data_IF_698838202350
#
_entry.id   IF_698838202350
#
_cell.length_a   1.000
_cell.length_b   1.000
_cell.length_c   1.000
_cell.angle_alpha   90.00
_cell.angle_beta   90.00
_cell.angle_gamma   90.00
#
_symmetry.space_group_name_H-M   'P 1'
#
loop_
_entity.id
_entity.type
_entity.pdbx_description
1 polymer ?
#
# COMPACT_ATOMS: atom_id res chain seq x y z
N UNK A 1 -11.62 -28.49 -9.87
CA UNK A 1 -10.31 -28.44 -8.93
C UNK A 1 -9.48 -28.83 -9.77
N UNK A 2 -8.74 -27.39 -10.70
CA UNK A 2 -7.73 -27.03 -11.52
C UNK A 2 -6.51 -27.91 -11.36
N UNK A 3 -5.73 -28.69 -11.62
CA UNK A 3 -4.67 -29.33 -12.07
C UNK A 3 -3.63 -28.43 -11.55
N UNK A 4 -2.84 -28.34 -10.22
CA UNK A 4 -1.66 -28.23 -9.73
C UNK A 4 -0.23 -28.05 -10.64
N UNK A 5 -0.21 -28.70 -11.65
CA UNK A 5 0.99 -28.84 -12.36
C UNK A 5 0.45 -28.01 -13.87
N UNK A 6 -0.46 -27.79 -13.86
CA UNK A 6 -1.19 -26.89 -14.93
C UNK A 6 -0.76 -25.99 -14.40
N UNK A 7 -1.72 -25.39 -13.09
CA UNK A 7 -1.07 -23.92 -12.59
C UNK A 7 0.00 -23.29 -12.24
N UNK A 8 1.44 -24.09 -11.73
CA UNK A 8 2.84 -24.13 -12.08
C UNK A 8 3.03 -24.03 -13.30
N UNK A 9 2.58 -24.26 -14.27
CA UNK A 9 3.28 -23.87 -16.03
C UNK A 9 3.39 -22.86 -16.52
N UNK A 10 1.65 -22.69 -16.22
CA UNK A 10 0.94 -21.44 -16.59
C UNK A 10 2.06 -20.16 -15.85
N UNK A 11 2.16 -20.35 -14.47
CA UNK A 11 2.80 -19.15 -13.34
C UNK A 11 4.69 -19.02 -13.86
N UNK A 12 5.25 -20.34 -14.52
CA UNK A 12 6.35 -20.30 -14.92
C UNK A 12 6.46 -19.52 -16.13
N UNK A 13 5.65 -19.74 -17.19
CA UNK A 13 5.91 -18.71 -18.29
C UNK A 13 5.13 -17.27 -18.18
N UNK A 14 4.20 -16.98 -17.09
CA UNK A 14 4.46 -15.63 -16.51
C UNK A 14 5.77 -15.27 -16.11
N UNK A 15 6.39 -15.83 -15.80
CA UNK A 15 7.94 -15.60 -15.01
C UNK A 15 8.83 -15.60 -16.37
N UNK A 16 8.50 -16.31 -17.11
CA UNK A 16 9.75 -15.77 -18.26
C UNK A 16 9.22 -14.42 -18.89
N UNK A 17 7.90 -14.09 -19.16
CA UNK A 17 7.57 -12.98 -19.88
C UNK A 17 7.58 -11.93 -19.64
N UNK A 18 7.05 -12.21 -18.13
CA UNK A 18 7.53 -10.80 -16.86
C UNK A 18 8.97 -10.57 -16.73
N UNK A 19 10.12 -11.84 -17.19
CA UNK A 19 11.66 -11.34 -16.77
C UNK A 19 11.43 -11.36 -15.24
N UNK A 20 10.81 -11.53 -14.40
CA UNK A 20 10.48 -11.90 -12.98
C UNK A 20 10.90 -13.16 -12.65
N UNK A 21 11.68 -13.22 -11.23
CA UNK A 21 12.02 -14.62 -10.78
C UNK A 21 10.63 -14.99 -10.41
N UNK A 22 10.72 -16.83 -10.87
CA UNK A 22 9.57 -17.55 -10.63
C UNK A 22 8.80 -17.31 -9.17
N UNK A 23 10.03 -17.46 -8.07
CA UNK A 23 9.42 -17.24 -6.83
C UNK A 23 8.94 -16.12 -6.25
N UNK A 24 9.05 -14.44 -7.13
CA UNK A 24 8.06 -13.38 -6.98
C UNK A 24 6.99 -13.68 -7.54
N UNK A 25 6.45 -14.44 -8.76
CA UNK A 25 5.56 -15.08 -9.22
C UNK A 25 4.23 -15.35 -8.08
N UNK A 26 5.19 -16.58 -7.62
CA UNK A 26 4.75 -17.71 -6.87
C UNK A 26 4.30 -16.89 -5.56
N UNK A 27 4.74 -15.90 -4.96
CA UNK A 27 4.58 -15.45 -3.56
C UNK A 27 3.07 -14.06 -4.33
N UNK A 28 3.18 -13.81 -5.45
CA UNK A 28 2.54 -13.05 -6.20
C UNK A 28 1.06 -13.88 -5.77
N UNK A 29 1.38 -15.04 -7.01
CA UNK A 29 -0.09 -16.02 -6.46
C UNK A 29 -0.59 -16.34 -5.19
N UNK A 30 0.43 -16.54 -4.30
CA UNK A 30 -0.23 -16.59 -2.71
C UNK A 30 -1.15 -15.49 -2.09
N UNK A 31 -0.57 -14.18 -2.47
CA UNK A 31 -1.12 -13.02 -1.92
C UNK A 31 -2.34 -12.99 -2.83
N UNK A 32 -2.75 -13.15 -3.78
CA UNK A 32 -3.76 -12.67 -4.81
C UNK A 32 -4.73 -13.72 -4.47
N UNK A 33 -4.46 -14.89 -4.41
CA UNK A 33 -5.46 -15.98 -4.26
C UNK A 33 -6.20 -16.10 -2.74
N UNK A 34 -5.11 -15.24 -1.59
CA UNK A 34 -5.60 -14.84 -0.34
C UNK A 34 -6.51 -14.14 -0.42
N UNK A 35 -6.06 -13.09 -1.15
CA UNK A 35 -6.89 -11.99 -1.45
C UNK A 35 -8.49 -12.19 -1.65
N UNK A 36 -8.20 -13.11 -2.26
CA UNK A 36 -9.53 -13.49 -3.78
C UNK A 36 -10.45 -14.26 -2.44
N UNK A 37 -10.23 -15.41 -1.47
CA UNK A 37 -10.78 -15.92 -0.17
C UNK A 37 -11.37 -14.66 0.76
N UNK A 38 -10.19 -13.69 1.00
CA UNK A 38 -11.10 -12.51 1.82
C UNK A 38 -12.25 -11.80 1.45
N UNK A 39 -11.98 -11.75 -0.25
CA UNK A 39 -13.38 -11.20 -0.80
C UNK A 39 -14.98 -12.12 -1.14
N UNK A 40 -14.39 -13.34 -1.31
CA UNK A 40 -15.40 -14.00 -1.01
C UNK A 40 -16.11 -14.61 0.39
N UNK A 41 -15.81 -13.69 1.57
CA UNK A 41 -15.86 -14.32 2.65
C UNK A 41 -17.08 -13.47 3.10
N UNK A 42 -17.40 -13.97 4.50
CA UNK A 42 -18.46 -12.81 5.17
C UNK A 42 -17.45 -11.19 6.21
N UNK A 43 -16.22 -11.82 5.78
CA UNK A 43 -15.43 -10.57 6.14
C UNK A 43 -14.87 -9.11 5.51
N UNK A 44 -15.58 -9.28 4.04
CA UNK A 44 -15.01 -9.25 2.97
C UNK A 44 -15.32 -7.13 3.77
N UNK A 45 -16.31 -6.60 3.84
CA UNK A 45 -17.11 -5.26 4.56
C UNK A 45 -15.69 -5.19 5.38
N UNK A 46 -15.35 -5.58 6.15
CA UNK A 46 -14.77 -5.20 7.41
C UNK A 46 -12.94 -5.19 7.43
N UNK A 47 -12.61 -5.59 6.32
CA UNK A 47 -11.35 -5.04 5.49
C UNK A 47 -10.71 -4.48 5.23
N UNK A 48 -9.67 -3.33 4.71
CA UNK A 48 -9.34 -2.60 3.63
C UNK A 48 -8.09 -2.78 3.33
N UNK A 49 -8.09 -2.87 2.07
CA UNK A 49 -6.46 -3.14 1.42
C UNK A 49 -5.99 -1.81 1.39
N UNK A 50 -4.79 -1.43 2.15
CA UNK A 50 -3.48 -0.91 1.29
C UNK A 50 -2.26 -1.22 1.73
N UNK A 51 -1.15 0.13 1.93
CA UNK A 51 0.11 -0.77 1.41
C UNK A 51 0.67 -0.63 0.23
N UNK A 52 1.29 -1.74 0.64
CA UNK A 52 2.33 -2.50 -1.35
C UNK A 52 1.48 -2.66 -1.61
N UNK A 53 0.33 -3.75 -1.27
CA UNK A 53 -0.09 -4.60 -2.45
C UNK A 53 -1.32 -3.39 -2.87
N UNK A 54 -1.71 -2.75 -2.44
CA UNK A 54 -2.52 -1.71 -2.92
C UNK A 54 -2.30 -0.51 -4.17
N UNK A 55 -1.23 -0.51 -3.80
CA UNK A 55 -0.19 0.26 -5.20
C UNK A 55 -0.19 -0.81 -6.16
N UNK A 56 -0.03 -2.35 -5.95
CA UNK A 56 0.61 -3.65 -7.02
C UNK A 56 -0.77 -3.34 -7.86
N UNK A 57 -1.39 -3.38 -7.14
CA UNK A 57 -3.25 -3.09 -8.09
C UNK A 57 -3.35 -2.39 -8.49
N UNK A 58 -3.48 -0.96 -8.23
CA UNK A 58 -2.88 0.29 -8.84
C UNK A 58 -2.29 0.05 -10.39
N UNK A 59 -1.15 -0.43 -10.39
CA UNK A 59 -0.72 -0.34 -11.50
C UNK A 59 -0.22 -1.42 -12.31
N UNK A 60 -1.45 -2.17 -12.41
CA UNK A 60 -1.89 -3.70 -13.09
C UNK A 60 -0.92 -4.67 -12.87
N UNK A 61 -0.04 -4.72 -11.61
CA UNK A 61 0.82 -5.80 -11.07
C UNK A 61 2.00 -5.59 -11.88
N UNK A 62 2.29 -3.92 -12.19
CA UNK A 62 3.70 -3.82 -12.79
C UNK A 62 4.31 -3.02 -11.71
N UNK A 63 3.77 -2.72 -10.60
CA UNK A 63 4.46 -2.02 -9.93
C UNK A 63 5.23 -2.91 -9.33
N UNK A 64 6.95 -1.74 -8.99
CA UNK A 64 7.94 -2.94 -8.96
C UNK A 64 8.24 -2.96 -7.70
N UNK A 65 7.48 -2.49 -6.12
CA UNK A 65 8.08 -2.93 -5.78
C UNK A 65 7.59 -4.22 -4.72
N UNK A 66 8.00 -5.39 -5.15
CA UNK A 66 7.69 -6.54 -5.07
C UNK A 66 7.20 -6.48 -3.13
N UNK A 67 5.45 -6.51 -3.27
CA UNK A 67 5.16 -6.84 -1.69
C UNK A 67 5.23 -7.95 -1.42
N UNK A 68 6.10 -8.17 -0.01
CA UNK A 68 5.51 -10.25 0.18
C UNK A 68 4.81 -10.08 1.24
N UNK A 69 3.55 -9.49 1.35
CA UNK A 69 2.86 -9.07 2.67
C UNK A 69 1.64 -8.54 2.04
N UNK A 70 0.26 -8.54 2.36
CA UNK A 70 -1.12 -7.81 2.42
C UNK A 70 -0.95 -6.76 3.54
N UNK A 71 -1.45 -5.92 3.03
CA UNK A 71 -1.52 -4.75 4.47
C UNK A 71 -3.50 -4.54 4.20
N UNK A 72 -3.61 -4.71 5.44
CA UNK A 72 -5.27 -4.19 5.59
C UNK A 72 -5.53 -3.53 6.60
N UNK A 73 -6.76 -2.30 6.51
CA UNK A 73 -6.79 -2.04 7.53
C UNK A 73 -8.24 -2.72 8.18
N UNK A 74 -8.38 -2.99 9.56
CA UNK A 74 -9.73 -3.35 10.15
C UNK A 74 -10.51 -2.46 10.21
N UNK A 75 -12.13 -2.88 10.13
CA UNK A 75 -12.83 -1.61 10.63
C UNK A 75 -14.19 -2.94 11.41
N UNK A 76 -14.85 -2.31 12.63
CA UNK A 76 -15.69 -2.77 13.47
C UNK A 76 -15.39 -4.37 13.91
N UNK A 77 -13.71 -4.85 13.92
CA UNK A 77 -13.32 -5.66 14.79
C UNK A 77 -12.57 -5.35 15.68
N UNK A 78 -12.51 -6.60 16.51
CA UNK A 78 -11.41 -6.01 17.43
C UNK A 78 -9.83 -6.79 17.15
N UNK A 79 -9.09 -5.80 17.81
CA UNK A 79 -7.39 -6.55 17.48
C UNK A 79 -7.32 -7.51 18.71
N UNK A 80 -8.26 -8.63 19.15
CA UNK A 80 -7.90 -9.64 19.70
C UNK A 80 -7.25 -10.51 19.18
N UNK A 81 -6.36 -11.17 19.35
CA UNK A 81 -5.25 -12.53 18.46
C UNK A 81 -6.20 -13.85 18.33
N UNK A 82 -7.30 -14.27 19.51
CA UNK A 82 -8.02 -15.58 19.30
C UNK A 82 -9.07 -14.88 18.11
N UNK A 83 -9.72 -14.04 18.01
CA UNK A 83 -10.95 -13.19 17.20
C UNK A 83 -10.02 -13.61 15.86
N UNK A 84 -8.97 -12.56 15.71
CA UNK A 84 -7.89 -12.62 14.31
C UNK A 84 -7.72 -14.03 13.74
N UNK A 85 -7.56 -14.72 14.66
CA UNK A 85 -7.29 -16.23 14.03
C UNK A 85 -8.63 -17.17 13.91
N UNK A 86 -9.17 -16.71 14.57
CA UNK A 86 -10.79 -17.73 14.21
C UNK A 86 -11.05 -16.80 12.61
N UNK A 87 -11.29 -15.33 12.29
CA UNK A 87 -11.02 -14.84 11.35
C UNK A 87 -10.71 -15.23 9.64
N UNK A 88 -9.06 -15.80 10.40
CA UNK A 88 -8.13 -16.03 9.00
C UNK A 88 -8.35 -17.48 9.24
N UNK A 89 -8.25 -18.05 9.95
CA UNK A 89 -8.61 -19.78 9.89
C UNK A 89 -9.93 -19.78 9.00
N UNK A 90 -11.20 -18.83 9.03
CA UNK A 90 -12.71 -19.26 8.20
C UNK A 90 -11.96 -18.85 6.63
N UNK A 91 -11.34 -17.67 6.54
CA UNK A 91 -10.73 -17.12 5.18
C UNK A 91 -10.33 -18.09 4.55
N UNK A 92 -8.69 -18.28 5.12
CA UNK A 92 -8.26 -19.63 4.81
C UNK A 92 -8.81 -20.94 4.60
N UNK A 93 -9.57 -20.94 5.13
CA UNK A 93 -10.71 -22.69 4.90
C UNK A 93 -11.47 -22.86 3.78
N UNK A 94 -11.50 -21.17 3.13
CA UNK A 94 -12.37 -21.28 1.63
C UNK A 94 -11.88 -22.34 0.40
N UNK A 95 -12.46 -23.54 0.64
CA UNK A 95 -12.05 -24.29 -0.99
C UNK A 95 -12.75 -23.14 -2.25
N UNK A 96 -11.34 -23.53 -2.97
CA UNK A 96 -11.04 -22.14 -3.89
C UNK A 96 -10.37 -22.88 -5.23
N UNK A 97 -11.31 -23.34 -6.58
CA UNK A 97 -10.99 -23.42 -7.70
C UNK A 97 -9.58 -22.81 -8.40
N UNK A 98 -8.46 -22.64 -7.31
CA UNK A 98 -6.80 -22.37 -7.61
C UNK A 98 -5.40 -23.00 -7.68
N UNK A 99 -5.98 -24.25 -6.61
CA UNK A 99 -4.87 -25.46 -6.35
C UNK A 99 -4.01 -25.38 -5.51
N UNK A 100 -4.27 -24.31 -4.46
CA UNK A 100 -3.88 -23.65 -3.31
C UNK A 100 -4.32 -24.47 -2.27
N UNK A 101 -3.72 -24.61 -1.54
CA UNK A 101 -3.71 -25.35 0.11
C UNK A 101 -3.23 -24.99 1.33
N UNK A 102 -4.41 -24.17 2.14
CA UNK A 102 -3.46 -23.27 2.80
C UNK A 102 -3.71 -24.26 4.71
N UNK A 103 -2.73 -25.08 5.04
CA UNK A 103 -1.94 -25.68 5.96
C UNK A 103 -2.43 -24.42 7.70
N UNK A 104 -3.72 -24.57 7.87
CA UNK A 104 -4.31 -24.34 9.26
C UNK A 104 -3.60 -24.47 10.43
N UNK A 105 -2.90 -25.50 10.54
CA UNK A 105 -1.97 -26.07 11.50
C UNK A 105 -0.92 -25.06 11.42
N UNK A 106 -0.21 -24.23 10.46
CA UNK A 106 0.77 -23.42 10.18
C UNK A 106 0.12 -21.89 10.62
N UNK A 107 -1.16 -21.63 10.89
CA UNK A 107 -1.82 -20.17 11.18
C UNK A 107 -1.15 -19.71 12.80
N UNK A 108 -0.31 -18.67 12.51
CA UNK A 108 -0.16 -18.00 13.75
C UNK A 108 -0.49 -16.31 13.43
N UNK A 109 -0.83 -15.96 14.69
CA UNK A 109 -1.23 -14.43 14.84
C UNK A 109 -0.78 -13.99 16.22
N UNK A 110 0.34 -12.87 15.58
CA UNK A 110 1.08 -12.17 16.99
C UNK A 110 0.68 -10.72 17.04
N UNK A 111 0.79 -9.79 17.80
CA UNK A 111 1.01 -8.57 18.04
C UNK A 111 2.24 -8.09 17.20
N UNK A 112 1.46 -6.88 16.20
CA UNK A 112 2.81 -6.22 16.11
C UNK A 112 2.76 -4.85 16.84
N UNK A 113 3.78 -3.72 16.72
CA UNK A 113 3.53 -2.53 16.91
C UNK A 113 3.71 -1.58 15.46
N UNK A 114 2.10 -1.19 15.20
CA UNK A 114 1.76 0.23 13.90
C UNK A 114 2.46 1.46 15.17
N UNK A 115 2.71 2.21 14.12
CA UNK A 115 3.38 3.82 14.45
C UNK A 115 2.93 3.95 15.65
N UNK A 116 3.44 4.98 16.57
CA UNK A 116 3.43 5.41 17.52
C UNK A 116 2.23 4.82 19.13
N UNK A 117 1.38 4.47 18.43
CA UNK A 117 -0.14 3.85 19.65
C UNK A 117 -0.80 2.99 18.75
N UNK A 118 -1.11 2.15 17.81
CA UNK A 118 -1.51 1.63 18.08
C UNK A 118 -1.17 0.14 17.73
N UNK A 119 -1.54 -1.28 18.96
CA UNK A 119 -0.76 -2.48 18.16
C UNK A 119 -1.89 -2.45 17.14
N UNK A 120 -1.60 -3.28 16.23
CA UNK A 120 -1.34 -4.12 14.54
C UNK A 120 -1.56 -5.53 15.30
N UNK A 121 -2.27 -6.10 14.15
CA UNK A 121 -1.68 -8.21 14.13
C UNK A 121 -1.06 -8.16 13.12
N UNK A 122 0.53 -9.20 12.96
CA UNK A 122 0.51 -9.91 12.23
C UNK A 122 -0.06 -11.17 11.90
N UNK A 123 -0.68 -11.64 10.71
CA UNK A 123 -1.18 -13.34 10.50
C UNK A 123 -0.39 -14.10 9.76
N UNK A 124 -0.05 -14.88 10.24
CA UNK A 124 1.17 -15.62 9.18
C UNK A 124 0.72 -17.09 9.04
N UNK A 125 0.62 -17.60 7.67
CA UNK A 125 0.05 -19.13 7.16
C UNK A 125 0.81 -19.65 6.39
N UNK A 126 1.20 -21.21 5.90
CA UNK A 126 1.51 -21.77 4.71
C UNK A 126 0.41 -21.93 3.63
N UNK A 127 0.92 -21.88 2.55
CA UNK A 127 0.32 -22.15 1.53
C UNK A 127 0.56 -23.01 0.83
N UNK A 128 0.19 -24.07 0.19
CA UNK A 128 0.93 -25.18 -0.77
C UNK A 128 0.41 -25.47 -2.25
N UNK A 129 1.52 -24.92 -3.14
CA UNK A 129 0.99 -25.05 -4.30
C UNK A 129 1.60 -26.73 -4.85
N UNK A 130 0.99 -27.61 -4.74
CA UNK A 130 1.45 -29.06 -4.83
C UNK A 130 2.60 -29.02 -3.91
N UNK A 131 3.63 -29.65 -3.97
CA UNK A 131 5.00 -29.43 -2.69
C UNK A 131 5.61 -27.57 -2.76
N UNK A 132 5.24 -27.50 -3.41
CA UNK A 132 5.87 -25.88 -3.01
C UNK A 132 5.25 -25.22 -1.94
N UNK A 133 6.06 -24.60 -1.18
CA UNK A 133 5.67 -23.75 0.35
C UNK A 133 5.52 -22.23 -0.57
N UNK A 134 4.55 -21.80 0.10
CA UNK A 134 4.40 -20.42 -0.26
C UNK A 134 3.56 -19.54 1.41
N UNK A 135 4.56 -18.55 1.88
CA UNK A 135 4.64 -18.04 2.67
C UNK A 135 3.03 -17.56 2.37
N UNK A 136 2.07 -16.74 3.42
CA UNK A 136 1.84 -15.99 3.26
C UNK A 136 1.54 -14.63 4.24
N UNK A 137 2.04 -13.92 4.48
CA UNK A 137 1.73 -12.57 5.67
C UNK A 137 0.76 -11.58 5.36
N UNK A 138 0.02 -11.52 6.36
CA UNK A 138 -1.08 -10.34 6.18
C UNK A 138 -0.93 -9.29 7.33
N UNK A 139 -0.52 -8.33 7.16
CA UNK A 139 -0.61 -7.22 8.52
C UNK A 139 -1.62 -6.28 8.48
N UNK A 140 -2.41 -6.29 9.79
CA UNK A 140 -3.63 -5.48 10.03
C UNK A 140 -3.83 -4.72 10.85
N UNK A 141 -3.77 -3.29 10.72
CA UNK A 141 -3.83 -1.98 11.26
C UNK A 141 -5.13 -1.90 11.70
N UNK A 142 -5.15 -0.94 12.63
CA UNK A 142 -6.63 -0.79 13.38
C UNK A 142 -6.30 1.00 13.82
N UNK A 143 -7.79 1.62 13.51
CA UNK A 143 -8.14 2.87 13.86
C UNK A 143 -7.79 4.06 12.91
N UNK A 144 -7.00 3.70 12.06
CA UNK A 144 -6.29 4.69 10.83
C UNK A 144 -7.90 5.18 10.34
N UNK A 145 -7.43 6.53 9.88
CA UNK A 145 -8.88 7.05 9.00
C UNK A 145 -8.80 7.13 7.43
N UNK A 146 -10.02 6.65 6.38
CA UNK A 146 -10.06 6.67 5.35
C UNK A 146 -10.92 7.92 4.79
N UNK A 147 -10.38 8.84 4.37
CA UNK A 147 -11.38 10.05 3.26
C UNK A 147 -10.95 10.08 1.95
N UNK A 148 -12.00 10.23 1.27
CA UNK A 148 -13.21 10.89 1.61
C UNK A 148 -13.86 9.76 1.86
N UNK A 149 -13.79 8.13 1.79
CA UNK A 149 -14.43 6.73 2.01
C UNK A 149 -13.64 5.66 1.38
N UNK A 150 -13.54 4.48 1.80
CA UNK A 150 -12.98 3.05 1.14
C UNK A 150 -13.46 3.00 -0.51
N UNK A 151 -12.46 2.34 -1.42
CA UNK A 151 -13.14 2.63 -2.61
C UNK A 151 -13.57 0.99 -2.83
N UNK A 152 -14.37 0.51 -4.05
CA UNK A 152 -14.59 -0.88 -4.39
C UNK A 152 -13.18 -1.12 -5.42
N UNK A 153 -12.78 -1.92 -5.65
CA UNK A 153 -11.93 -2.45 -6.80
C UNK A 153 -12.03 -3.61 -7.17
N UNK A 154 -11.78 -4.14 -7.99
CA UNK A 154 -11.24 -5.37 -8.78
C UNK A 154 -9.05 -5.76 -8.09
N UNK A 155 -9.10 -6.83 -7.99
CA UNK A 155 -7.66 -7.08 -7.59
C UNK A 155 -7.23 -7.36 -8.93
N UNK A 156 -6.00 -7.00 -9.20
CA UNK A 156 -5.62 -7.85 -10.38
C UNK A 156 -5.03 -9.49 -10.34
N UNK A 157 -5.33 -10.13 -11.31
CA UNK A 157 -4.86 -11.53 -11.44
C UNK A 157 -4.10 -12.04 -12.45
N UNK A 158 -2.72 -12.77 -12.13
CA UNK A 158 -1.90 -13.17 -12.66
C UNK A 158 -2.10 -14.49 -13.77
N UNK A 159 -3.17 -15.09 -13.53
CA UNK A 159 -3.99 -16.28 -14.47
C UNK A 159 -5.69 -15.47 -14.91
N UNK A 160 -5.61 -16.05 -15.52
CA UNK A 160 -7.11 -16.09 -16.35
C UNK A 160 -7.83 -17.12 -14.99
N UNK A 161 -8.70 -16.05 -14.31
CA UNK A 161 -8.92 -17.04 -12.97
C UNK A 161 -10.15 -15.57 -12.75
N UNK A 162 -11.09 -15.82 -11.86
CA UNK A 162 -12.10 -14.92 -11.53
C UNK A 162 -11.65 -13.49 -10.33
N UNK A 163 -11.79 -12.53 -10.87
CA UNK A 163 -11.00 -11.06 -9.91
C UNK A 163 -11.32 -11.02 -8.91
N UNK A 164 -10.66 -10.76 -7.25
CA UNK A 164 -11.01 -10.51 -6.29
C UNK A 164 -11.83 -8.85 -6.28
N UNK A 165 -12.87 -8.71 -5.57
CA UNK A 165 -13.67 -7.42 -5.31
C UNK A 165 -13.41 -7.26 -3.63
N UNK A 166 -12.64 -6.39 -3.66
CA UNK A 166 -12.60 -5.44 -2.30
C UNK A 166 -12.91 -4.70 -2.03
N UNK A 167 -12.70 -3.94 -0.67
CA UNK A 167 -12.59 -2.39 -0.54
C UNK A 167 -10.83 -2.01 -0.35
N UNK A 168 -10.75 -0.95 -0.69
CA UNK A 168 -9.66 -0.65 -0.97
C UNK A 168 -9.12 0.99 -0.33
N UNK A 169 -8.01 1.52 0.19
CA UNK A 169 -7.76 2.70 0.18
C UNK A 169 -7.89 3.65 -0.90
N UNK A 170 -8.49 4.75 -0.84
CA UNK A 170 -8.69 6.05 -1.49
C UNK A 170 -7.15 6.38 -1.89
N UNK A 171 -6.82 6.76 -3.21
CA UNK A 171 -5.66 8.19 -3.09
C UNK A 171 -5.45 9.07 -2.11
N UNK A 172 -6.03 9.93 -2.12
CA UNK A 172 -5.91 10.81 -1.34
C UNK A 172 -5.64 10.31 0.63
N UNK A 173 -5.78 9.32 0.80
CA UNK A 173 -5.83 8.09 2.10
C UNK A 173 -4.22 7.98 2.16
N UNK A 174 -3.98 6.78 1.30
CA UNK A 174 -2.79 6.63 0.93
C UNK A 174 -1.39 7.68 1.03
N UNK A 175 -1.60 8.83 -0.19
CA UNK A 175 -0.68 9.69 0.18
C UNK A 175 -0.74 10.43 1.56
N UNK A 176 -2.13 10.78 2.18
CA UNK A 176 -2.15 11.97 3.74
C UNK A 176 -1.57 10.68 4.84
N UNK A 177 -1.55 9.43 4.50
CA UNK A 177 -0.68 7.98 5.70
C UNK A 177 0.60 8.25 5.39
N UNK A 178 1.34 8.03 3.75
CA UNK A 178 2.22 7.98 4.07
C UNK A 178 3.33 9.75 4.04
N UNK A 179 2.64 10.74 3.94
CA UNK A 179 3.37 11.68 4.38
C UNK A 179 3.09 11.96 5.75
N UNK A 180 2.22 11.56 6.59
CA UNK A 180 2.09 11.38 7.95
C UNK A 180 3.70 11.30 8.25
N UNK A 181 3.78 9.97 7.52
CA UNK A 181 4.84 9.09 8.48
C UNK A 181 6.37 9.35 8.26
N UNK A 182 6.02 10.20 6.64
CA UNK A 182 7.13 11.02 6.53
C UNK A 182 7.62 12.07 7.42
N UNK A 183 6.46 12.75 7.41
CA UNK A 183 6.70 13.71 8.46
C UNK A 183 7.25 13.46 10.12
N UNK A 184 6.39 12.80 10.57
CA UNK A 184 6.58 12.39 12.24
C UNK A 184 8.08 11.75 12.46
N UNK A 185 8.55 10.89 11.50
CA UNK A 185 10.20 10.81 11.29
C UNK A 185 10.99 11.54 11.45
N UNK A 186 11.10 12.69 10.76
CA UNK A 186 11.70 13.54 10.83
C UNK A 186 13.27 13.46 10.13
N UNK A 187 14.19 13.47 11.05
CA UNK A 187 15.65 13.07 10.23
C UNK A 187 16.00 11.83 10.46
N UNK A 188 15.18 10.99 11.63
CA UNK A 188 15.41 9.26 11.57
C UNK A 188 14.89 8.70 10.41
N UNK A 189 14.24 9.09 9.33
CA UNK A 189 13.71 8.93 8.28
C UNK A 189 14.27 7.00 7.50
N UNK A 190 13.85 6.32 7.44
CA UNK A 190 14.27 5.12 6.57
C UNK A 190 13.27 4.72 5.60
N UNK A 191 12.28 5.01 5.63
CA UNK A 191 10.88 4.95 4.63
C UNK A 191 11.21 5.42 3.46
N UNK A 192 11.91 5.35 2.82
CA UNK A 192 12.13 6.03 1.22
C UNK A 192 11.16 5.25 0.61
N UNK A 193 10.51 3.70 0.78
CA UNK A 193 9.40 3.72 -0.25
C UNK A 193 8.33 4.80 -0.20
N UNK A 194 7.68 5.30 1.14
CA UNK A 194 6.79 6.69 1.12
C UNK A 194 7.13 7.76 0.29
N UNK A 195 8.14 8.43 -0.02
CA UNK A 195 8.34 9.17 -0.40
C UNK A 195 8.34 8.74 -2.03
N UNK A 196 9.36 7.73 -2.48
CA UNK A 196 8.72 6.99 -3.50
C UNK A 196 7.30 6.53 -4.27
N UNK A 197 6.26 6.50 -3.38
CA UNK A 197 5.03 6.30 -3.49
C UNK A 197 4.36 7.17 -3.87
N UNK A 198 4.75 8.24 -3.03
CA UNK A 198 4.20 9.53 -2.97
C UNK A 198 4.41 10.36 -4.75
N UNK A 199 5.73 10.05 -5.13
CA UNK A 199 6.26 10.31 -6.08
C UNK A 199 5.36 9.96 -7.46
N UNK A 200 5.71 8.40 -7.13
CA UNK A 200 5.12 7.87 -8.45
C UNK A 200 3.50 8.23 -8.22
N UNK A 201 2.45 8.52 -7.63
CA UNK A 201 0.99 9.10 -7.17
C UNK A 201 0.82 10.23 -7.91
N UNK A 202 1.64 11.11 -7.58
CA UNK A 202 1.43 12.69 -8.25
C UNK A 202 2.14 12.41 -9.55
N UNK A 203 2.26 11.76 -9.98
CA UNK A 203 3.05 11.76 -11.49
C UNK A 203 1.99 10.68 -12.61
N UNK A 204 1.12 9.84 -11.83
CA UNK A 204 -0.25 9.07 -12.40
C UNK A 204 -1.41 9.31 -12.10
N UNK A 205 -2.02 10.18 -11.25
CA UNK A 205 -3.15 10.57 -10.90
C UNK A 205 -3.57 11.99 -10.79
N UNK A 206 -4.94 12.27 -11.22
CA UNK A 206 -5.43 14.07 -10.73
C UNK A 206 -5.55 13.23 -9.65
N UNK A 207 -5.70 14.67 -8.59
CA UNK A 207 -5.89 14.97 -7.55
C UNK A 207 -6.73 16.00 -6.93
N UNK A 208 -8.10 15.60 -6.66
CA UNK A 208 -8.75 16.83 -6.11
C UNK A 208 -8.23 17.90 -4.27
N UNK A 209 -7.54 19.03 -4.55
CA UNK A 209 -7.12 19.63 -3.79
C UNK A 209 -8.14 19.39 -2.73
N UNK A 210 -9.35 19.91 -2.36
CA UNK A 210 -10.08 20.15 -1.46
C UNK A 210 -10.36 18.36 -0.60
N UNK A 211 -10.09 17.32 -1.36
CA UNK A 211 -10.25 15.30 -0.63
C UNK A 211 -8.88 15.61 0.18
N UNK A 212 -7.22 16.24 -0.74
CA UNK A 212 -6.24 15.50 -0.03
C UNK A 212 -6.13 16.18 1.07
N UNK A 213 -6.43 17.41 1.16
CA UNK A 213 -6.04 18.48 2.13
C UNK A 213 -7.37 17.79 3.30
N UNK A 214 -8.43 17.95 3.18
CA UNK A 214 -9.14 17.28 4.19
C UNK A 214 -8.99 15.77 4.48
N UNK A 215 -8.17 14.66 3.92
CA UNK A 215 -7.59 13.58 4.05
C UNK A 215 -6.16 13.84 4.77
N UNK A 216 -4.88 14.93 4.52
CA UNK A 216 -4.58 14.91 5.22
C UNK A 216 -4.62 15.49 6.88
N UNK A 217 -5.54 16.55 6.79
CA UNK A 217 -6.04 17.19 7.80
C UNK A 217 -6.63 15.89 8.96
N UNK A 218 -7.23 15.11 8.90
CA UNK A 218 -7.50 13.97 9.25
C UNK A 218 -6.95 13.04 9.70
N UNK A 219 -5.73 12.52 8.78
CA UNK A 219 -4.86 11.66 9.10
C UNK A 219 -4.14 12.44 10.49
N UNK A 220 -3.57 13.28 10.52
CA UNK A 220 -2.17 14.21 10.83
C UNK A 220 -2.92 14.34 12.20
N UNK A 221 -3.93 15.11 12.57
CA UNK A 221 -5.04 15.36 13.37
C UNK A 221 -5.46 14.00 14.43
N UNK A 222 -5.49 12.66 13.63
CA UNK A 222 -5.92 11.41 14.01
C UNK A 222 -4.68 10.85 14.68
N UNK A 223 -3.32 11.18 14.32
CA UNK A 223 -2.09 10.49 14.84
C UNK A 223 -1.88 11.31 15.25
N UNK A 224 -1.76 12.28 15.58
CA UNK A 224 -1.05 13.52 16.74
C UNK A 224 -0.23 14.08 15.89
N UNK A 225 0.23 14.41 14.87
CA UNK A 225 1.36 14.82 14.28
C UNK A 225 0.95 16.10 13.25
N UNK A 226 1.83 16.84 14.10
CA UNK A 226 1.91 18.86 13.60
C UNK A 226 2.20 18.59 12.39
N UNK A 227 2.39 20.27 11.64
CA UNK A 227 3.17 20.56 10.42
C UNK A 227 4.23 21.47 10.96
N UNK A 228 4.38 21.96 12.52
CA UNK A 228 5.46 22.53 13.05
C UNK A 228 7.13 21.99 12.62
N UNK A 229 6.87 20.81 12.09
CA UNK A 229 8.82 20.27 11.90
C UNK A 229 8.18 19.09 10.43
N UNK A 230 8.89 19.85 9.57
CA UNK A 230 8.87 18.91 8.52
C UNK A 230 10.14 19.02 7.75
N UNK A 231 11.12 18.93 8.78
CA UNK A 231 12.79 18.37 8.39
C UNK A 231 12.97 17.83 7.34
N UNK A 232 12.18 16.10 7.02
CA UNK A 232 12.25 15.78 6.03
C UNK A 232 12.30 15.70 4.85
N UNK A 233 11.67 17.02 4.79
CA UNK A 233 11.51 17.96 3.38
C UNK A 233 12.07 19.64 3.16
N UNK A 234 13.68 19.31 3.97
CA UNK A 234 14.36 20.19 4.10
C UNK A 234 15.48 20.09 3.27
N UNK A 235 16.53 20.95 2.59
CA UNK A 235 17.51 21.03 2.30
C UNK A 235 18.46 20.34 2.72
N UNK A 236 18.19 20.65 4.21
CA UNK A 236 19.51 19.96 5.05
C UNK A 236 19.05 18.14 5.03
N UNK A 237 17.95 17.77 5.51
CA UNK A 237 17.71 16.47 5.06
C UNK A 237 18.06 16.32 3.56
N UNK A 238 18.10 16.64 2.12
CA UNK A 238 18.74 16.32 0.73
C UNK A 238 20.00 16.22 0.78
N UNK A 239 20.90 17.15 1.64
CA UNK A 239 22.21 17.59 1.41
C UNK A 239 22.69 16.35 2.20
N UNK A 240 22.00 15.92 3.35
CA UNK A 240 23.07 14.74 4.00
C UNK A 240 23.17 13.59 3.50
N UNK A 241 24.53 12.97 3.52
CA UNK A 241 25.02 11.83 2.66
C UNK A 241 24.23 10.68 2.98
N UNK A 242 23.97 10.73 4.28
CA UNK A 242 23.20 9.23 4.77
C UNK A 242 22.09 9.26 4.15
N UNK A 243 21.27 10.39 3.84
CA UNK A 243 19.67 9.74 3.04
C UNK A 243 20.02 9.69 1.91
N UNK A 244 21.21 10.14 1.07
CA UNK A 244 21.46 10.06 -0.43
C UNK A 244 22.02 8.72 -0.69
N UNK A 245 22.62 8.27 0.24
CA UNK A 245 23.03 6.87 -0.19
C UNK A 245 21.90 5.90 0.38
N UNK A 246 20.90 5.79 1.13
CA UNK A 246 19.76 4.69 1.52
C UNK A 246 19.11 5.18 0.53
N UNK A 247 18.65 6.65 0.05
CA UNK A 247 18.37 6.46 -1.63
C UNK A 247 18.67 5.82 -2.52
N UNK A 248 20.04 5.69 -2.27
CA UNK A 248 20.21 4.91 -3.59
C UNK A 248 20.14 3.49 -3.49
N UNK A 249 20.42 2.92 -2.57
CA UNK A 249 20.29 1.90 -2.18
C UNK A 249 18.86 0.99 -2.08
N UNK A 250 17.93 1.93 -1.87
CA UNK A 250 16.49 2.04 -2.15
C UNK A 250 16.25 1.31 -3.53
N UNK A 251 16.87 2.52 -4.65
CA UNK A 251 16.30 2.36 -6.02
C UNK A 251 17.42 1.41 -6.90
N UNK A 252 18.10 0.53 -6.20
CA UNK A 252 19.05 -0.29 -6.35
C UNK A 252 18.80 -1.97 -6.54
N UNK A 253 17.31 -1.85 -5.88
CA UNK A 253 16.79 -2.79 -5.08
C UNK A 253 16.01 -2.97 -6.47
N UNK A 254 16.21 -4.22 -7.27
CA UNK A 254 16.09 -4.47 -8.49
C UNK A 254 14.01 -4.09 -9.06
N UNK A 255 13.33 -3.17 -8.61
CA UNK A 255 11.82 -2.91 -7.79
C UNK A 255 11.80 -1.60 -7.71
N UNK A 256 12.32 -0.49 -8.98
CA UNK A 256 11.61 0.49 -8.45
C UNK A 256 11.19 1.14 -9.80
N UNK A 257 10.31 1.52 -10.75
CA UNK A 257 9.59 1.56 -12.04
C UNK A 257 9.97 3.08 -12.80
N UNK A 258 10.78 3.59 -11.97
CA UNK A 258 11.53 4.93 -12.18
C UNK A 258 12.75 5.04 -11.56
N UNK A 259 14.07 5.55 -11.81
CA UNK A 259 15.14 5.53 -11.68
C UNK A 259 15.04 7.35 -11.27
N UNK A 260 15.13 7.92 -10.65
CA UNK A 260 14.92 8.94 -9.95
C UNK A 260 15.65 9.80 -8.98
N UNK A 261 16.05 10.85 -8.90
CA UNK A 261 16.72 11.83 -8.34
C UNK A 261 16.06 11.67 -6.27
N UNK A 262 16.62 11.75 -4.82
CA UNK A 262 16.02 11.87 -4.28
C UNK A 262 15.67 13.44 -4.17
N UNK A 263 16.35 14.08 -4.71
CA UNK A 263 16.23 16.14 -4.84
C UNK A 263 14.89 16.23 -5.90
N UNK A 264 14.41 15.76 -6.96
CA UNK A 264 13.28 15.64 -7.78
C UNK A 264 12.06 14.93 -7.34
N UNK A 265 12.36 14.03 -6.08
CA UNK A 265 11.33 13.59 -5.52
C UNK A 265 10.90 14.45 -4.61
N UNK A 266 11.61 14.97 -4.09
CA UNK A 266 11.49 15.74 -3.06
C UNK A 266 10.91 17.07 -3.19
N UNK A 267 11.31 17.99 -4.47
CA UNK A 267 10.48 19.07 -5.08
C UNK A 267 9.24 18.23 -5.58
N UNK A 268 9.00 17.55 -6.21
CA UNK A 268 7.72 17.04 -6.40
C UNK A 268 6.69 16.68 -5.53
N UNK A 269 7.21 16.21 -3.98
CA UNK A 269 6.37 16.00 -2.93
C UNK A 269 6.17 17.56 -2.21
N UNK A 270 7.26 18.60 -2.03
CA UNK A 270 6.80 20.02 -1.93
C UNK A 270 6.40 20.65 -2.58
N UNK A 271 6.16 20.39 -3.99
CA UNK A 271 5.14 21.31 -4.65
C UNK A 271 3.82 20.45 -4.70
N UNK A 272 3.32 19.23 -4.94
CA UNK A 272 2.38 18.51 -3.94
C UNK A 272 1.42 19.16 -2.99
N UNK A 273 2.55 18.61 -2.12
CA UNK A 273 2.02 19.08 -0.20
C UNK A 273 2.27 20.31 0.35
N UNK A 274 2.94 21.34 -0.15
CA UNK A 274 2.97 22.31 0.74
C UNK A 274 2.19 23.22 0.27
N UNK A 275 1.60 23.96 -0.50
CA UNK A 275 0.25 24.74 -0.69
C UNK A 275 -1.18 23.59 0.14
N UNK A 276 -0.91 22.70 -0.14
CA UNK A 276 -2.20 21.80 0.80
C UNK A 276 -2.16 22.34 2.56
N UNK A 277 -0.19 22.14 2.54
CA UNK A 277 -0.57 22.51 4.21
C UNK A 277 -0.75 23.99 4.68
N UNK A 278 -0.31 24.53 3.65
CA UNK A 278 -0.39 26.05 4.09
C UNK A 278 -1.59 26.25 4.01
N UNK A 279 -2.88 25.48 2.75
CA UNK A 279 -4.20 25.90 3.23
C UNK A 279 -4.41 25.77 4.81
N UNK A 280 -4.11 24.53 5.05
CA UNK A 280 -4.43 23.52 6.04
C UNK A 280 -4.36 24.66 7.87
N UNK A 281 -2.71 25.73 7.60
CA UNK A 281 -2.31 26.08 8.21
C UNK A 281 -3.04 27.37 8.52
N UNK A 282 -3.49 28.11 7.69
CA UNK A 282 -4.14 29.14 7.53
C UNK A 282 -5.32 28.98 7.63
N UNK A 283 -5.98 28.17 7.69
CA UNK A 283 -7.67 27.34 7.74
C UNK A 283 -8.26 28.38 5.93
N UNK A 284 -7.31 28.30 4.69
CA UNK A 284 -7.99 29.09 3.60
C UNK A 284 -9.04 27.75 2.76
N UNK A 285 -9.75 27.59 2.01
CA UNK A 285 -10.07 26.66 0.83
C UNK A 285 -9.32 26.65 -0.13
N UNK A 286 -8.88 25.16 -0.76
CA UNK A 286 -7.94 24.73 -1.28
C UNK A 286 -8.91 23.76 -2.41
N UNK A 287 -9.26 24.40 -3.74
CA UNK A 287 -9.86 23.71 -4.81
C UNK A 287 -9.73 23.57 -5.58
N UNK A 288 -7.91 23.89 -5.44
CA UNK A 288 -7.23 23.67 -7.14
C UNK A 288 -7.16 21.88 -6.79
N UNK A 289 -7.09 22.17 -8.95
CA UNK A 289 -6.87 20.09 -9.07
C UNK A 289 -5.33 20.15 -9.15
N UNK A 290 -4.94 19.20 -8.93
CA UNK A 290 -3.59 18.50 -9.37
C UNK A 290 -3.64 18.32 -10.83
N UNK A 291 -3.12 18.29 -11.78
CA UNK A 291 -3.18 17.86 -13.40
C UNK A 291 -1.66 16.81 -13.22
N UNK A 292 -1.39 15.78 -13.22
CA UNK A 292 -0.43 14.77 -13.28
C UNK A 292 0.49 14.70 -14.65
N UNK A 293 -0.23 15.16 -15.64
CA UNK A 293 0.52 15.64 -16.98
C UNK A 293 1.53 16.70 -16.52
N UNK A 294 1.22 18.04 -16.06
CA UNK A 294 1.76 18.70 -15.95
C UNK A 294 2.40 19.13 -14.70
N UNK A 295 2.65 18.76 -13.57
CA UNK A 295 2.73 18.36 -12.98
C UNK A 295 2.44 19.71 -11.76
N UNK A 296 1.60 20.18 -11.75
CA UNK A 296 1.09 21.49 -10.91
C UNK A 296 -0.45 21.15 -10.30
N UNK A 297 -0.69 22.31 -9.81
CA UNK A 297 -1.53 22.70 -8.90
C UNK A 297 -2.55 23.90 -10.14
N UNK A 298 -4.27 23.12 -11.08
CA UNK A 298 -4.53 24.17 -11.17
C UNK A 298 -5.52 24.92 -10.99
N UNK A 299 -6.19 26.34 -11.21
CA UNK A 299 -7.55 26.49 -10.57
C UNK A 299 -8.61 25.72 -11.27
N UNK A 300 -9.81 25.35 -10.46
CA UNK A 300 -10.71 25.33 -11.52
C UNK A 300 -11.77 26.13 -12.16
N UNK A 301 -10.73 27.51 -12.28
CA UNK A 301 -11.30 28.73 -12.73
C UNK A 301 -11.00 29.00 -14.02
N UNK A 302 -9.55 28.55 -14.54
CA UNK A 302 -8.42 28.36 -15.43
C UNK A 302 -7.80 29.40 -15.48
N UNK A 303 -7.57 30.48 -14.67
CA UNK A 303 -6.51 31.43 -14.51
C UNK A 303 -5.31 31.19 -14.38
N UNK A 304 -4.57 31.32 -15.66
CA UNK A 304 -3.31 31.20 -15.58
C UNK A 304 -2.46 32.12 -14.80
#
# INVERSE_FOLDING_TARGET
MINAMSVKDRLKKQAKESGKAFQEILIAYGLERSIYRLSVSEYVERFTLKGGIFLYALFEGEFARATKDIDLLAKNIPNNLDYMKKVFANIFSIDCDDALKYDLDTLDVMKITEFKEYHGVNVSIIAYLDRTKIPVSVDVGFGDVIYPHKIKMEFPVLLDMEEPYIYAYSIPSVISEKFEAIVSLGNANSRYKDFYDIYILANQYDLDGKELKEAIKRTFAHRGTGFDDMFALTNDFLVNEIHQTRWKMFLKKKKVLVNVKLEDVLEMIKMLLLPIVDSIINATDYSSYWDHVTRCWRDVNGKF
#
